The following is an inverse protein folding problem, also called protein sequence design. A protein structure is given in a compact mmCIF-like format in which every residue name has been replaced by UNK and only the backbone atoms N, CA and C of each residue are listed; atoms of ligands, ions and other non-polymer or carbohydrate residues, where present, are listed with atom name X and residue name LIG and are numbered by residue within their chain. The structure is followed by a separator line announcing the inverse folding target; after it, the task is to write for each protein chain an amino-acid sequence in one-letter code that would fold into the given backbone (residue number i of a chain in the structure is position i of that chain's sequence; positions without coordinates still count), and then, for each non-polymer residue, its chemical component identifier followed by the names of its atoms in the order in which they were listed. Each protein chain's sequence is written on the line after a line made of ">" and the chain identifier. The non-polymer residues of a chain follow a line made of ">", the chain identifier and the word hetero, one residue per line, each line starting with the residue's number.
data_IF_259497428917
#
_entry.id   IF_259497428917
#
_cell.length_a   1.000
_cell.length_b   1.000
_cell.length_c   1.000
_cell.angle_alpha   90.00
_cell.angle_beta   90.00
_cell.angle_gamma   90.00
#
_symmetry.space_group_name_H-M   'P 1'
#
loop_
_entity.id
_entity.type
_entity.pdbx_description
1 polymer ?
#
# COMPACT_ATOMS: atom_id res chain seq x y z
N UNK A 1 -36.00 -7.38 -31.06
CA UNK A 1 -36.08 -6.11 -30.22
C UNK A 1 -35.34 -6.79 -28.98
N UNK A 2 -36.01 -7.81 -28.40
CA UNK A 2 -35.13 -8.69 -26.96
C UNK A 2 -33.70 -8.83 -27.31
N UNK A 3 -33.37 -9.56 -28.53
CA UNK A 3 -31.81 -9.63 -28.75
C UNK A 3 -30.64 -8.23 -28.46
N UNK A 4 -31.11 -7.55 -29.10
CA UNK A 4 -30.55 -6.22 -29.40
C UNK A 4 -30.55 -5.48 -28.02
N UNK A 5 -31.68 -5.43 -27.05
CA UNK A 5 -31.66 -5.02 -25.61
C UNK A 5 -30.49 -5.82 -24.92
N UNK A 6 -30.52 -7.26 -24.98
CA UNK A 6 -29.70 -8.52 -23.75
C UNK A 6 -28.77 -8.01 -24.67
N UNK A 7 -28.27 -7.88 -25.81
CA UNK A 7 -26.83 -7.30 -26.83
C UNK A 7 -25.95 -6.23 -25.35
N UNK A 8 -27.02 -4.94 -25.63
CA UNK A 8 -26.79 -3.74 -25.70
C UNK A 8 -26.64 -3.56 -23.77
N UNK A 9 -26.87 -4.37 -22.85
CA UNK A 9 -26.89 -4.53 -21.53
C UNK A 9 -25.66 -5.24 -20.76
N UNK A 10 -25.24 -6.49 -22.13
CA UNK A 10 -24.10 -6.93 -22.11
C UNK A 10 -23.04 -6.03 -22.31
N UNK A 11 -23.01 -5.44 -23.23
CA UNK A 11 -21.69 -4.84 -23.57
C UNK A 11 -21.69 -3.33 -22.84
N UNK A 12 -22.84 -2.69 -22.09
CA UNK A 12 -22.78 -1.67 -20.84
C UNK A 12 -22.37 -2.35 -19.59
N UNK A 13 -22.53 -3.76 -19.28
CA UNK A 13 -22.17 -4.44 -18.10
C UNK A 13 -20.37 -4.11 -18.59
N UNK A 14 -20.18 -5.32 -19.40
CA UNK A 14 -18.48 -5.15 -19.72
C UNK A 14 -18.02 -3.98 -19.63
N UNK A 15 -18.28 -2.88 -19.83
CA UNK A 15 -17.37 -1.74 -19.94
C UNK A 15 -17.27 -1.33 -18.63
N UNK A 16 -18.73 -1.28 -17.53
CA UNK A 16 -18.74 -1.03 -16.41
C UNK A 16 -17.53 -1.42 -15.76
N UNK A 17 -17.70 -2.75 -15.59
CA UNK A 17 -16.72 -4.10 -14.79
C UNK A 17 -14.96 -3.81 -15.05
N UNK A 18 -14.82 -3.20 -16.86
CA UNK A 18 -13.47 -2.69 -17.21
C UNK A 18 -13.20 -1.69 -15.98
N UNK A 19 -13.93 -0.49 -16.22
CA UNK A 19 -14.14 0.90 -15.57
C UNK A 19 -13.38 0.21 -14.03
N UNK A 20 -13.80 -0.64 -13.52
CA UNK A 20 -14.02 -0.65 -12.23
C UNK A 20 -12.83 -1.33 -12.04
N UNK A 21 -12.30 -2.49 -13.13
CA UNK A 21 -10.59 -3.05 -12.70
C UNK A 21 -9.50 -1.48 -12.91
N UNK A 22 -10.09 -1.05 -13.87
CA UNK A 22 -8.78 0.48 -14.25
C UNK A 22 -8.69 0.65 -12.98
N UNK A 23 -9.94 1.30 -12.78
CA UNK A 23 -9.69 2.37 -10.94
C UNK A 23 -9.51 1.89 -10.30
N UNK A 24 -9.20 0.02 -10.06
CA UNK A 24 -8.66 -0.33 -8.52
C UNK A 24 -7.17 -0.59 -8.89
N UNK A 25 -6.87 -0.86 -10.43
CA UNK A 25 -5.28 -0.73 -10.40
C UNK A 25 -4.36 0.35 -10.52
N UNK A 26 -5.09 1.27 -10.71
CA UNK A 26 -4.82 3.19 -10.43
C UNK A 26 -4.50 3.17 -8.76
N UNK A 27 -5.76 2.66 -7.94
CA UNK A 27 -5.27 3.10 -6.43
C UNK A 27 -4.21 2.18 -5.95
N UNK A 28 -4.33 1.28 -6.11
CA UNK A 28 -3.34 -0.04 -5.53
C UNK A 28 -1.82 0.47 -6.17
N UNK A 29 -1.80 1.15 -7.83
CA UNK A 29 -0.23 1.95 -7.69
C UNK A 29 -0.18 2.89 -7.35
N UNK A 30 -0.73 3.51 -6.87
CA UNK A 30 -0.59 4.87 -6.13
C UNK A 30 -0.54 4.56 -4.41
N UNK A 31 -1.47 3.70 -3.83
CA UNK A 31 -0.88 3.13 -3.29
C UNK A 31 0.58 2.15 -2.68
N UNK A 32 0.70 1.27 -3.35
CA UNK A 32 2.47 0.85 -3.80
C UNK A 32 3.18 1.85 -3.51
N UNK A 33 2.83 3.00 -4.63
CA UNK A 33 4.20 4.17 -4.99
C UNK A 33 4.52 4.56 -3.25
N UNK A 34 3.11 5.25 -2.27
CA UNK A 34 3.56 5.84 -1.35
C UNK A 34 4.02 4.90 0.01
N UNK A 35 3.43 3.56 -0.02
CA UNK A 35 4.11 2.02 0.66
C UNK A 35 5.45 2.28 0.19
N UNK A 36 6.40 1.93 -0.84
CA UNK A 36 7.41 1.90 -0.95
C UNK A 36 8.15 3.32 -0.67
N UNK A 37 8.02 4.44 -0.76
CA UNK A 37 8.71 5.65 -0.51
C UNK A 37 8.50 5.96 0.84
N UNK A 38 7.60 5.53 1.60
CA UNK A 38 7.66 5.19 3.12
C UNK A 38 8.48 4.56 3.89
N UNK A 39 8.81 3.07 2.90
CA UNK A 39 9.52 2.14 3.39
C UNK A 39 11.40 2.42 2.99
N UNK A 40 11.26 3.60 1.52
CA UNK A 40 12.91 4.02 1.53
C UNK A 40 13.39 5.40 2.85
N UNK A 41 12.50 6.23 2.88
CA UNK A 41 12.59 7.22 4.13
C UNK A 41 12.78 6.19 5.29
N UNK A 42 12.38 5.09 5.97
CA UNK A 42 12.34 4.52 6.86
C UNK A 42 13.90 3.83 7.12
N UNK A 43 14.52 3.66 5.73
CA UNK A 43 16.08 3.29 5.37
C UNK A 43 17.02 4.07 5.64
N UNK A 44 16.67 5.20 5.13
CA UNK A 44 17.40 6.68 5.09
C UNK A 44 17.53 7.18 6.68
N UNK A 45 16.63 6.71 7.53
CA UNK A 45 16.95 7.33 9.30
C UNK A 45 17.98 6.38 9.99
N UNK A 46 18.62 5.06 9.12
CA UNK A 46 19.14 4.02 9.90
C UNK A 46 19.06 4.02 11.34
N UNK A 47 17.92 4.12 11.98
CA UNK A 47 17.55 4.04 13.46
C UNK A 47 16.99 2.56 13.46
N UNK A 48 18.21 1.82 14.62
CA UNK A 48 17.47 0.46 15.10
C UNK A 48 17.51 0.81 16.70
N UNK A 49 16.23 -0.14 17.05
CA UNK A 49 15.36 -1.04 16.19
C UNK A 49 14.50 0.08 15.70
N UNK A 50 13.48 0.28 14.21
CA UNK A 50 12.44 1.07 13.74
C UNK A 50 11.38 1.00 15.39
N UNK A 51 10.82 2.40 14.77
CA UNK A 51 9.83 2.80 15.95
C UNK A 51 8.64 1.45 15.69
N UNK A 52 8.25 1.14 16.55
CA UNK A 52 7.01 0.77 16.69
C UNK A 52 5.78 0.56 16.02
N UNK A 53 5.79 1.95 15.78
CA UNK A 53 4.54 2.35 15.10
C UNK A 53 4.91 3.60 14.63
N UNK A 54 4.54 4.31 13.58
CA UNK A 54 4.77 5.22 12.82
C UNK A 54 3.31 5.45 11.78
N UNK A 55 2.47 6.66 11.60
CA UNK A 55 1.74 6.54 10.94
C UNK A 55 1.63 8.28 10.70
N UNK A 56 0.90 8.05 9.22
CA UNK A 56 0.88 9.89 8.53
C UNK A 56 0.18 9.85 7.55
N UNK A 57 -0.11 11.18 6.80
CA UNK A 57 -1.33 11.36 5.89
C UNK A 57 -0.45 11.81 4.51
N UNK A 58 -0.26 11.61 3.70
CA UNK A 58 -0.08 12.00 2.22
C UNK A 58 -0.84 12.23 1.17
N UNK A 59 -0.65 13.62 0.23
CA UNK A 59 -1.71 13.76 -0.87
C UNK A 59 -0.48 13.51 -2.04
N UNK A 60 -1.49 12.33 -2.80
CA UNK A 60 -0.92 11.92 -4.23
C UNK A 60 -2.26 11.85 -5.04
N UNK A 61 -2.07 12.16 -6.73
CA UNK A 61 -2.90 12.33 -7.81
C UNK A 61 -4.41 13.03 -7.37
N UNK A 62 -4.01 14.14 -6.28
CA UNK A 62 -5.32 14.90 -5.60
C UNK A 62 -6.24 14.53 -4.47
N UNK A 63 -5.77 13.11 -4.57
CA UNK A 63 -6.03 12.32 -3.21
C UNK A 63 -5.46 12.50 -1.74
N UNK A 64 -6.22 12.01 -0.67
CA UNK A 64 -5.82 12.00 0.70
C UNK A 64 -5.68 10.50 0.77
N UNK A 65 -4.18 9.87 1.01
CA UNK A 65 -3.78 8.95 1.43
C UNK A 65 -3.39 8.67 3.16
N UNK A 66 -3.56 7.79 3.84
CA UNK A 66 -3.65 7.37 5.43
C UNK A 66 -2.31 6.09 5.24
N UNK A 67 -1.17 5.97 5.61
CA UNK A 67 -0.43 5.17 5.52
C UNK A 67 0.35 5.07 7.25
N UNK A 68 0.41 3.96 7.06
CA UNK A 68 0.87 3.43 8.76
C UNK A 68 1.85 1.97 8.71
N UNK A 69 2.51 2.28 9.61
CA UNK A 69 3.95 1.51 9.65
C UNK A 69 3.97 0.82 10.96
N UNK A 70 4.41 -0.58 11.14
CA UNK A 70 4.45 -1.20 12.45
C UNK A 70 5.81 -1.98 11.98
N UNK A 71 6.85 -1.61 13.05
CA UNK A 71 7.97 -2.95 13.42
C UNK A 71 7.93 -3.87 14.44
N UNK A 72 7.16 -5.01 13.72
CA UNK A 72 7.38 -6.48 14.50
C UNK A 72 8.45 -7.11 15.03
N UNK A 73 8.45 -7.87 16.23
CA UNK A 73 9.71 -8.68 16.58
C UNK A 73 9.95 -9.61 16.03
N UNK A 74 10.83 -10.70 14.80
CA UNK A 74 10.93 -11.70 14.66
C UNK A 74 11.85 -12.66 15.63
N UNK A 75 11.66 -13.99 15.03
CA UNK A 75 12.02 -14.84 15.88
C UNK A 75 13.62 -14.77 16.49
N UNK A 76 14.78 -13.91 14.98
CA UNK A 76 15.62 -13.49 15.84
C UNK A 76 16.10 -12.53 15.93
N UNK A 77 16.38 -11.93 17.07
CA UNK A 77 16.86 -10.37 17.86
C UNK A 77 17.85 -9.66 16.84
N UNK A 78 18.06 -9.87 15.50
CA UNK A 78 19.27 -8.92 14.87
C UNK A 78 17.95 -8.71 14.03
N UNK A 79 16.89 -9.82 13.21
CA UNK A 79 16.02 -8.79 12.27
C UNK A 79 14.14 -8.32 12.97
N UNK A 80 14.17 -6.70 12.06
CA UNK A 80 12.87 -6.46 12.67
C UNK A 80 12.10 -6.42 11.52
N UNK A 81 10.70 -7.33 11.71
CA UNK A 81 9.77 -6.66 10.34
C UNK A 81 9.43 -5.57 10.45
N UNK A 82 9.08 -4.73 9.25
CA UNK A 82 8.95 -3.39 8.60
C UNK A 82 7.42 -3.96 8.18
N UNK A 83 6.21 -3.12 8.19
CA UNK A 83 4.77 -3.32 7.10
C UNK A 83 4.72 -2.08 7.44
N UNK A 84 4.42 -1.52 6.36
CA UNK A 84 3.86 -0.70 5.89
C UNK A 84 2.35 -0.97 4.98
N UNK A 85 1.74 -0.03 5.42
CA UNK A 85 -0.08 -0.18 5.00
C UNK A 85 -0.48 0.98 5.09
N UNK A 86 -1.34 0.99 3.65
CA UNK A 86 -1.84 2.10 2.43
C UNK A 86 -3.26 2.14 2.32
N UNK A 87 -4.26 3.17 3.28
CA UNK A 87 -5.69 2.87 2.85
C UNK A 87 -5.86 4.77 2.54
N UNK A 88 -7.48 4.92 2.00
CA UNK A 88 -8.00 5.78 1.09
C UNK A 88 -8.42 7.14 3.01
N UNK A 89 -8.48 8.25 3.02
CA UNK A 89 -8.37 9.09 3.83
C UNK A 89 -9.93 8.83 4.43
N UNK A 90 -11.38 8.99 3.71
CA UNK A 90 -12.06 8.59 3.71
C UNK A 90 -12.41 7.50 4.18
N UNK A 91 -11.53 6.22 3.99
CA UNK A 91 -12.19 4.62 4.49
C UNK A 91 -11.01 4.24 5.31
N UNK A 92 -10.45 4.59 6.23
CA UNK A 92 -9.14 4.11 7.15
C UNK A 92 -8.89 3.06 7.14
N UNK A 93 -10.21 1.74 7.40
CA UNK A 93 -10.14 0.75 6.76
C UNK A 93 -9.99 0.03 6.36
N UNK A 94 -10.12 0.10 5.26
CA UNK A 94 -9.92 0.05 3.45
C UNK A 94 -8.05 0.20 3.79
N UNK A 95 -7.61 -0.91 3.51
CA UNK A 95 -6.36 -0.73 3.17
C UNK A 95 -6.39 -1.79 1.60
N UNK A 96 -5.41 -0.59 0.82
CA UNK A 96 -5.60 -0.67 -0.42
C UNK A 96 -4.60 -1.84 -0.79
N UNK A 97 -3.15 -1.49 -0.12
CA UNK A 97 -1.79 -2.63 -0.58
C UNK A 97 -0.74 -2.06 0.91
N UNK A 98 -0.32 -3.12 1.10
CA UNK A 98 0.77 -3.49 2.26
C UNK A 98 1.62 -3.91 1.60
N UNK A 99 3.10 -3.89 2.39
CA UNK A 99 4.03 -4.00 1.93
C UNK A 99 5.14 -4.12 3.28
N UNK A 100 5.66 -5.33 3.11
CA UNK A 100 6.37 -5.96 4.24
C UNK A 100 7.61 -6.29 3.77
N UNK A 101 8.99 -5.61 4.73
CA UNK A 101 10.39 -6.45 4.47
C UNK A 101 10.56 -6.72 5.94
N UNK A 102 12.16 -6.85 5.22
CA UNK A 102 13.48 -7.13 6.98
C UNK A 102 14.24 -6.19 6.80
N UNK A 103 14.01 -5.41 7.82
CA UNK A 103 15.78 -4.78 8.65
C UNK A 103 16.46 -5.41 9.58
N UNK A 104 17.83 -5.22 9.13
CA UNK A 104 18.75 -6.02 10.04
C UNK A 104 19.53 -5.04 11.08
N UNK A 105 20.25 -5.32 12.01
CA UNK A 105 20.87 -4.63 12.81
C UNK A 105 22.09 -4.13 12.04
N UNK A 106 22.04 -2.67 11.70
CA UNK A 106 23.54 -2.14 11.00
C UNK A 106 24.71 -2.63 11.13
N UNK A 107 24.63 -3.55 11.77
CA UNK A 107 26.47 -4.20 12.29
C UNK A 107 26.45 -5.37 12.12
N UNK A 108 25.61 -5.48 10.93
CA UNK A 108 25.69 -7.18 10.41
C UNK A 108 25.65 -7.03 8.84
N UNK A 109 25.16 -5.97 8.29
CA UNK A 109 24.84 -4.81 6.99
C UNK A 109 26.21 -4.44 6.25
N UNK A 110 27.42 -4.68 7.19
CA UNK A 110 28.71 -4.11 6.86
C UNK A 110 29.48 -5.66 6.31
N UNK A 111 29.16 -6.51 6.06
CA UNK A 111 29.96 -8.03 5.62
C UNK A 111 29.41 -8.52 4.29
#
# INVERSE_FOLDING_TARGET
>A
MAIFAIAGVAVMRATTEHIRAVTQLEEMTLASFIAENQLQLNRLEQKWPPEAKKQGEVKMANRTWLWQQSSLETADPNFRQLKVSVSPAEEPERVIYSLQTFVAKPELAKE
#
